data_IF_771594184823
#
_entry.id   IF_771594184823
#
_cell.length_a   1.000
_cell.length_b   1.000
_cell.length_c   1.000
_cell.angle_alpha   90.00
_cell.angle_beta   90.00
_cell.angle_gamma   90.00
#
_symmetry.space_group_name_H-M   'P 1'
#
loop_
_entity.id
_entity.type
_entity.pdbx_description
1 polymer ?
#
# COMPACT_ATOMS: atom_id res chain seq x y z
N UNK A 1 -37.00 10.78 10.49
CA UNK A 1 -37.34 10.49 9.63
C UNK A 1 -36.36 9.05 8.74
N UNK A 2 -37.02 7.91 9.62
CA UNK A 2 -36.17 6.86 8.31
C UNK A 2 -36.43 6.43 7.08
N UNK A 3 -35.98 5.46 6.86
CA UNK A 3 -36.11 5.19 5.19
C UNK A 3 -34.58 5.88 4.17
N UNK A 4 -34.07 4.64 3.38
CA UNK A 4 -33.66 4.31 2.66
C UNK A 4 -32.98 3.08 2.46
N UNK A 5 -33.72 1.95 2.91
CA UNK A 5 -32.68 0.43 2.63
C UNK A 5 -34.00 -0.40 2.05
N UNK A 6 -34.02 -0.38 0.85
CA UNK A 6 -34.85 -1.13 -0.45
C UNK A 6 -33.70 -0.66 -1.92
N UNK A 7 -32.80 -1.37 -2.48
CA UNK A 7 -32.97 -2.73 -3.21
C UNK A 7 -32.02 -3.92 -3.08
N UNK A 8 -32.52 -4.80 -2.92
CA UNK A 8 -31.55 -6.39 -3.01
C UNK A 8 -31.49 -6.55 -4.19
N UNK A 9 -30.60 -6.63 -5.18
CA UNK A 9 -29.61 -6.74 -5.84
C UNK A 9 -28.69 -7.68 -5.53
N UNK A 10 -28.76 -8.99 -5.86
CA UNK A 10 -28.13 -9.54 -5.45
C UNK A 10 -26.77 -9.83 -6.69
N UNK A 11 -26.28 -9.10 -6.52
CA UNK A 11 -24.94 -9.23 -7.59
C UNK A 11 -24.03 -11.11 -7.24
N UNK A 12 -24.57 -11.78 -7.80
CA UNK A 12 -23.73 -12.67 -8.19
C UNK A 12 -22.20 -12.80 -9.10
N UNK A 13 -21.32 -12.86 -7.84
CA UNK A 13 -19.76 -13.06 -8.45
C UNK A 13 -19.57 -13.87 -9.30
N UNK A 14 -19.36 -13.72 -10.31
CA UNK A 14 -18.81 -14.95 -11.08
C UNK A 14 -17.52 -15.48 -10.65
N UNK A 15 -17.47 -16.65 -10.94
CA UNK A 15 -16.41 -17.61 -10.08
C UNK A 15 -14.88 -17.07 -10.33
N UNK A 16 -14.31 -16.39 -9.39
CA UNK A 16 -13.07 -16.13 -9.39
C UNK A 16 -11.94 -17.77 -9.50
N UNK A 17 -11.66 -18.13 -10.46
CA UNK A 17 -10.72 -19.08 -10.96
C UNK A 17 -9.61 -18.33 -10.03
N UNK A 18 -9.04 -19.17 -8.95
CA UNK A 18 -8.31 -19.52 -7.74
C UNK A 18 -6.86 -20.04 -8.82
N UNK A 19 -6.14 -18.12 -8.91
CA UNK A 19 -5.30 -18.15 -9.89
C UNK A 19 -3.74 -18.71 -8.69
N UNK A 20 -3.40 -20.07 -8.96
CA UNK A 20 -2.47 -20.51 -8.17
C UNK A 20 -1.28 -20.06 -8.91
N UNK A 21 -0.04 -18.93 -8.01
CA UNK A 21 1.11 -18.59 -8.55
C UNK A 21 1.75 -19.70 -9.17
N UNK A 22 2.93 -19.77 -10.02
CA UNK A 22 3.96 -20.78 -10.02
C UNK A 22 5.39 -20.23 -8.87
N UNK A 23 5.58 -21.25 -8.69
CA UNK A 23 6.55 -21.57 -7.14
C UNK A 23 7.21 -21.21 -7.16
N UNK A 24 7.69 -20.27 -6.11
CA UNK A 24 8.33 -19.27 -4.81
C UNK A 24 10.43 -19.57 -5.76
N UNK A 25 10.26 -18.22 -6.50
CA UNK A 25 11.90 -18.26 -6.33
C UNK A 25 11.57 -17.03 -5.36
N UNK A 26 12.63 -17.25 -4.58
CA UNK A 26 12.77 -15.94 -3.00
C UNK A 26 13.44 -14.80 -3.53
N UNK A 27 12.16 -13.67 -3.59
CA UNK A 27 12.80 -12.38 -3.97
C UNK A 27 13.73 -12.21 -3.15
N UNK A 28 15.23 -11.69 -3.16
CA UNK A 28 16.09 -11.39 -2.21
C UNK A 28 16.04 -9.71 -2.49
N UNK A 29 15.44 -9.43 -1.23
CA UNK A 29 15.71 -7.91 -1.08
C UNK A 29 16.97 -7.21 -0.22
N UNK A 30 17.00 -6.55 -0.73
CA UNK A 30 18.68 -5.82 -0.36
C UNK A 30 17.91 -4.48 0.69
N UNK A 31 18.26 -4.15 1.61
CA UNK A 31 18.36 -3.28 2.57
C UNK A 31 20.02 -3.04 2.75
N UNK A 32 20.33 -1.75 2.71
CA UNK A 32 21.49 -1.16 3.20
C UNK A 32 21.11 -1.71 4.91
N UNK A 33 22.53 -2.46 5.33
CA UNK A 33 22.76 -2.61 6.63
C UNK A 33 21.93 -1.26 7.76
N UNK A 34 21.61 -1.48 8.46
CA UNK A 34 20.84 -0.75 9.63
C UNK A 34 19.39 -0.84 9.95
N UNK A 35 19.31 -1.73 10.69
CA UNK A 35 18.18 -2.43 11.96
C UNK A 35 17.97 -3.89 11.79
N UNK A 36 18.81 -4.33 12.72
CA UNK A 36 18.51 -5.75 13.24
C UNK A 36 17.31 -5.35 14.48
N UNK A 37 15.91 -5.65 14.07
CA UNK A 37 15.05 -5.76 15.00
C UNK A 37 14.60 -6.88 15.63
N UNK A 38 14.44 -7.08 17.22
CA UNK A 38 13.86 -8.30 17.85
C UNK A 38 12.87 -8.30 17.28
N UNK A 39 11.98 -9.38 17.16
CA UNK A 39 10.83 -10.17 17.04
C UNK A 39 9.55 -9.72 17.76
N UNK A 40 8.93 -8.34 17.32
CA UNK A 40 7.59 -7.59 18.15
C UNK A 40 6.74 -8.78 18.83
N UNK A 41 6.86 -8.48 20.08
CA UNK A 41 5.56 -9.12 20.51
C UNK A 41 4.04 -9.09 20.51
N UNK A 42 3.09 -9.74 20.80
CA UNK A 42 2.15 -9.58 20.11
C UNK A 42 1.01 -8.27 20.73
N UNK A 43 0.38 -8.25 20.04
CA UNK A 43 -1.08 -6.65 19.68
C UNK A 43 -0.62 -5.15 19.80
N UNK A 44 0.11 -4.86 19.02
CA UNK A 44 0.06 -3.29 18.99
C UNK A 44 0.08 -3.14 17.46
N UNK A 45 -0.72 -2.53 16.73
CA UNK A 45 -0.66 -1.92 15.10
C UNK A 45 -0.08 -0.78 15.34
N UNK A 46 0.58 -0.71 14.75
CA UNK A 46 1.51 0.94 14.26
C UNK A 46 1.41 1.64 13.63
N UNK A 47 0.80 1.13 12.39
CA UNK A 47 0.36 1.89 11.16
C UNK A 47 -1.75 2.02 11.47
N UNK A 48 -2.22 3.05 11.14
CA UNK A 48 -3.38 2.88 10.62
C UNK A 48 -3.58 2.50 9.19
N UNK A 49 -2.85 3.30 8.59
CA UNK A 49 -3.20 3.30 6.76
C UNK A 49 -1.79 3.45 6.20
N UNK A 50 -1.26 2.10 5.76
CA UNK A 50 -0.21 2.09 4.44
C UNK A 50 -0.52 2.43 3.57
N UNK A 51 -0.22 3.24 2.46
CA UNK A 51 -0.06 3.31 1.13
C UNK A 51 1.16 2.92 0.26
N UNK A 52 0.79 1.78 -0.88
CA UNK A 52 1.34 1.55 -1.39
C UNK A 52 1.46 2.07 -2.89
N UNK A 53 2.40 3.05 -3.45
CA UNK A 53 2.16 3.66 -4.67
C UNK A 53 3.16 2.65 -5.33
N UNK A 54 3.07 1.93 -6.75
CA UNK A 54 3.71 1.98 -7.83
C UNK A 54 3.97 2.80 -8.58
N UNK A 55 5.30 3.18 -8.73
CA UNK A 55 5.91 4.00 -9.51
C UNK A 55 7.28 3.99 -10.48
N UNK A 56 7.25 4.84 -11.44
CA UNK A 56 8.99 4.69 -11.30
C UNK A 56 9.76 5.21 -10.55
N UNK A 57 10.88 4.79 -10.36
CA UNK A 57 11.49 6.02 -9.38
C UNK A 57 12.39 7.08 -10.41
N UNK A 58 11.93 7.25 -11.32
CA UNK A 58 12.16 8.57 -12.68
C UNK A 58 11.33 9.39 -12.66
N UNK A 59 10.13 8.86 -11.94
CA UNK A 59 8.97 9.86 -11.76
C UNK A 59 8.58 10.76 -11.18
N UNK A 60 10.05 11.66 -11.09
CA UNK A 60 10.34 12.18 -9.49
C UNK A 60 9.40 13.82 -9.76
N UNK A 61 8.79 14.15 -10.84
CA UNK A 61 7.95 15.10 -10.44
C UNK A 61 6.21 14.73 -10.63
N UNK A 62 5.92 13.53 -10.87
CA UNK A 62 4.88 12.72 -10.12
C UNK A 62 4.70 12.69 -8.26
N UNK A 63 6.31 12.36 -8.15
CA UNK A 63 6.35 11.91 -6.70
C UNK A 63 6.20 13.37 -6.13
N UNK A 64 7.14 14.63 -6.70
CA UNK A 64 7.20 15.85 -5.60
C UNK A 64 5.38 16.55 -5.84
N UNK A 65 4.78 16.13 -6.68
CA UNK A 65 3.26 16.54 -6.70
C UNK A 65 2.46 15.78 -5.77
N UNK A 66 2.72 14.35 -5.56
CA UNK A 66 1.91 13.46 -4.61
C UNK A 66 2.11 13.95 -3.07
N UNK A 67 3.74 14.63 -2.71
CA UNK A 67 3.96 14.85 -1.86
C UNK A 67 3.35 15.81 -1.19
N UNK A 68 3.44 16.83 -2.51
CA UNK A 68 3.03 18.36 -2.40
C UNK A 68 1.56 17.89 -2.01
N UNK A 69 0.99 17.41 -2.27
CA UNK A 69 -0.87 17.88 -2.16
C UNK A 69 -1.00 16.57 -1.23
N UNK A 70 -2.11 15.35 -1.99
CA UNK A 70 -2.39 14.68 -0.92
C UNK A 70 -1.89 13.70 0.33
N UNK A 71 -0.80 13.51 -0.20
CA UNK A 71 0.52 12.97 0.83
C UNK A 71 0.44 13.97 2.04
N UNK A 72 0.85 15.02 2.26
CA UNK A 72 0.72 16.32 2.91
C UNK A 72 -0.36 15.89 3.69
N UNK A 73 -1.49 16.16 2.94
CA UNK A 73 -3.29 15.92 3.60
C UNK A 73 -3.46 14.29 4.58
N UNK A 74 -2.98 13.94 3.57
CA UNK A 74 -2.91 12.21 4.70
C UNK A 74 -2.24 12.51 6.23
N UNK A 75 -1.10 12.97 5.58
CA UNK A 75 0.32 12.71 7.21
C UNK A 75 -0.72 14.23 7.78
N UNK A 76 -1.37 15.29 7.78
CA UNK A 76 -2.07 16.03 8.32
C UNK A 76 -2.82 15.60 9.15
N UNK A 77 -4.07 14.45 8.20
CA UNK A 77 -4.75 13.78 9.42
C UNK A 77 -4.76 12.63 10.00
N UNK A 78 -3.76 11.57 9.89
CA UNK A 78 -3.43 11.06 10.71
C UNK A 78 -2.07 10.62 11.38
N UNK A 79 -1.11 11.73 11.40
CA UNK A 79 0.07 11.52 11.73
C UNK A 79 0.86 11.16 11.31
N UNK A 80 1.35 10.33 12.85
CA UNK A 80 2.27 8.99 12.66
C UNK A 80 1.37 7.72 12.79
N UNK A 81 0.51 7.54 12.59
CA UNK A 81 -0.72 6.03 12.18
C UNK A 81 -0.40 6.22 10.47
N UNK A 82 -0.13 6.96 9.90
CA UNK A 82 0.31 7.17 8.58
C UNK A 82 1.90 6.76 8.15
N UNK A 83 1.97 5.66 6.94
CA UNK A 83 2.67 5.01 6.24
C UNK A 83 2.46 5.30 4.75
N UNK A 84 3.45 6.37 3.88
CA UNK A 84 3.78 6.06 2.40
C UNK A 84 4.73 5.41 2.37
N UNK A 85 4.67 4.57 1.22
CA UNK A 85 5.93 4.22 0.51
C UNK A 85 5.59 3.81 -1.43
N UNK A 86 6.59 4.25 -1.95
CA UNK A 86 6.44 4.28 -3.39
C UNK A 86 7.51 2.88 -3.46
N UNK A 87 6.78 1.55 -4.81
CA UNK A 87 7.20 0.63 -5.26
C UNK A 87 8.47 0.63 -6.12
N UNK A 88 9.18 0.46 -6.17
CA UNK A 88 9.87 0.60 -7.48
C UNK A 88 11.24 -0.66 -7.40
N UNK A 89 11.70 -0.87 -8.64
CA UNK A 89 12.55 -1.97 -9.21
C UNK A 89 14.13 -1.53 -8.53
N UNK A 90 14.88 -2.29 -8.81
CA UNK A 90 16.51 -2.19 -8.70
C UNK A 90 16.74 -1.43 -9.95
N UNK A 91 16.72 -1.60 -10.76
CA UNK A 91 16.72 -0.48 -12.19
C UNK A 91 16.15 1.07 -11.79
N UNK A 92 15.16 0.52 -11.16
CA UNK A 92 14.78 2.35 -11.36
C UNK A 92 15.85 3.00 -10.24
N UNK A 93 16.23 2.36 -9.30
CA UNK A 93 17.06 3.16 -8.65
C UNK A 93 18.29 4.23 -8.47
N UNK A 94 18.35 4.04 -10.20
CA UNK A 94 19.51 5.23 -10.30
C UNK A 94 18.91 6.53 -10.48
N UNK A 95 19.71 7.25 -9.31
CA UNK A 95 19.11 8.83 -8.75
C UNK A 95 18.31 9.36 -8.02
N UNK A 96 17.91 7.99 -6.93
CA UNK A 96 17.96 8.32 -5.79
C UNK A 96 18.75 8.77 -4.87
N UNK A 97 18.06 9.54 -4.07
CA UNK A 97 19.04 10.69 -3.05
C UNK A 97 18.99 9.98 -1.37
N UNK A 98 20.19 10.29 -0.83
CA UNK A 98 19.47 8.84 0.36
C UNK A 98 18.19 9.50 1.41
N UNK A 99 18.14 10.95 1.12
CA UNK A 99 16.69 11.50 1.63
C UNK A 99 15.82 11.36 1.07
N UNK A 100 15.71 10.96 0.35
CA UNK A 100 14.43 10.00 -0.48
C UNK A 100 14.27 8.60 -0.08
N UNK A 101 15.49 7.91 0.03
CA UNK A 101 15.44 6.41 0.20
C UNK A 101 14.78 6.07 1.24
N UNK A 102 14.72 6.70 2.38
CA UNK A 102 13.38 6.42 3.46
C UNK A 102 11.64 6.01 2.58
N UNK A 103 11.05 6.92 1.49
CA UNK A 103 10.14 6.73 1.14
C UNK A 103 9.82 5.64 0.36
N UNK A 104 11.07 4.82 0.18
CA UNK A 104 10.81 3.97 -1.09
C UNK A 104 10.93 2.40 -0.75
N UNK A 105 10.24 1.13 -0.96
CA UNK A 105 10.52 0.04 -1.09
C UNK A 105 11.10 -0.45 -2.19
N UNK A 106 12.35 -1.04 -2.12
CA UNK A 106 12.73 -1.72 -3.48
C UNK A 106 12.80 -3.14 -3.68
N UNK A 107 11.85 -3.78 -4.60
CA UNK A 107 11.90 -4.58 -4.76
C UNK A 107 11.85 -5.37 -5.87
N UNK A 108 12.60 -6.80 -5.53
CA UNK A 108 13.41 -7.53 -6.82
C UNK A 108 12.46 -8.10 -7.86
N UNK A 109 11.74 -7.38 -8.96
CA UNK A 109 10.37 -7.75 -9.65
C UNK A 109 10.96 -7.51 -10.85
N UNK A 110 10.06 -8.23 -12.02
CA UNK A 110 10.02 -7.57 -13.38
C UNK A 110 9.44 -6.89 -13.44
N UNK A 111 10.17 -5.84 -14.43
CA UNK A 111 9.74 -4.42 -14.61
C UNK A 111 9.10 -4.19 -15.90
N UNK A 112 8.17 -3.23 -16.11
CA UNK A 112 7.74 -2.84 -17.29
C UNK A 112 5.64 -3.29 -17.13
N UNK A 113 4.98 -2.83 -18.01
CA UNK A 113 3.93 -2.57 -17.50
C UNK A 113 3.00 -3.62 -17.85
N UNK A 114 3.33 -4.89 -18.62
CA UNK A 114 2.65 -6.39 -18.35
C UNK A 114 2.82 -7.21 -17.32
N UNK A 115 3.86 -6.44 -16.24
CA UNK A 115 4.65 -7.17 -15.53
C UNK A 115 4.54 -6.53 -13.91
N UNK A 116 3.51 -5.40 -13.93
CA UNK A 116 3.23 -4.50 -13.20
C UNK A 116 2.61 -5.25 -12.01
N UNK A 117 2.27 -6.22 -12.12
CA UNK A 117 1.52 -7.21 -10.80
C UNK A 117 2.38 -8.08 -9.99
N UNK A 118 3.65 -8.30 -10.59
CA UNK A 118 5.19 -8.50 -9.82
C UNK A 118 5.52 -7.46 -9.02
N UNK A 119 5.62 -6.06 -9.05
CA UNK A 119 5.87 -5.08 -8.55
C UNK A 119 5.04 -4.89 -7.21
N UNK A 120 3.78 -5.08 -7.79
CA UNK A 120 2.85 -4.92 -6.83
C UNK A 120 2.55 -6.07 -6.08
N UNK A 121 2.22 -7.43 -5.78
CA UNK A 121 2.52 -8.56 -4.84
C UNK A 121 4.00 -8.53 -4.33
N UNK A 122 5.23 -7.98 -5.03
CA UNK A 122 6.11 -7.66 -4.15
C UNK A 122 6.32 -7.10 -2.94
N UNK A 123 5.50 -6.15 -2.88
CA UNK A 123 5.59 -4.95 -2.35
C UNK A 123 4.62 -5.15 -1.51
N UNK A 124 3.18 -5.57 -1.67
CA UNK A 124 2.33 -6.40 -0.65
C UNK A 124 3.39 -7.52 0.60
N UNK A 125 3.85 -8.50 -0.37
CA UNK A 125 4.66 -9.62 0.74
C UNK A 125 5.56 -8.79 1.37
N UNK A 126 6.72 -7.58 1.01
CA UNK A 126 7.01 -6.82 1.26
C UNK A 126 6.41 -6.01 2.88
N UNK A 127 5.38 -5.44 2.46
CA UNK A 127 4.56 -5.14 3.78
C UNK A 127 4.11 -6.06 4.76
N UNK A 128 3.81 -6.92 4.25
CA UNK A 128 3.14 -8.32 5.13
C UNK A 128 4.12 -8.49 6.28
N UNK A 129 5.54 -8.58 5.62
CA UNK A 129 6.36 -9.07 6.69
C UNK A 129 7.41 -8.19 7.29
N UNK A 130 6.80 -7.05 7.18
CA UNK A 130 7.67 -6.16 7.96
C UNK A 130 7.33 -5.36 8.18
N UNK A 131 5.96 -4.61 8.14
CA UNK A 131 5.13 -4.06 8.31
C UNK A 131 3.81 -4.40 9.71
N UNK A 132 3.36 -3.55 10.58
CA UNK A 132 2.29 -3.56 10.83
C UNK A 132 0.85 -2.49 10.82
N UNK A 133 0.45 -2.69 9.80
CA UNK A 133 -0.84 -1.79 9.01
C UNK A 133 -1.96 -2.36 9.76
N UNK A 134 -3.21 -1.75 9.81
CA UNK A 134 -4.75 -1.76 10.00
C UNK A 134 -5.65 -1.63 8.37
N UNK A 135 -4.86 -0.91 7.40
CA UNK A 135 -5.50 -0.82 6.27
C UNK A 135 -4.06 -1.06 4.80
N UNK A 136 -4.11 -1.64 4.00
CA UNK A 136 -3.62 -1.03 2.77
C UNK A 136 -4.15 -0.30 1.60
N UNK A 137 -4.01 0.33 0.77
CA UNK A 137 -3.80 1.02 -0.06
C UNK A 137 -3.14 0.72 -1.30
N UNK A 138 -3.01 0.75 -2.48
CA UNK A 138 -2.72 0.44 -3.46
C UNK A 138 -2.88 2.06 -4.39
N UNK A 139 -2.37 2.44 -4.77
CA UNK A 139 -2.06 3.55 -5.75
C UNK A 139 -1.15 3.38 -6.83
N UNK A 140 -1.65 4.14 -7.83
CA UNK A 140 -0.75 4.48 -8.95
C UNK A 140 0.08 5.88 -8.67
N UNK A 141 0.87 6.09 -9.24
CA UNK A 141 1.73 7.38 -9.28
C UNK A 141 1.12 8.65 -10.18
N UNK A 142 0.45 8.40 -11.02
CA UNK A 142 -0.53 9.55 -11.84
C UNK A 142 -2.26 9.29 -10.59
N UNK A 143 -2.36 9.07 -9.51
CA UNK A 143 -3.90 8.76 -8.85
C UNK A 143 -3.39 9.95 -7.93
N UNK A 144 -5.12 10.55 -7.71
CA UNK A 144 -4.85 11.76 -6.61
C UNK A 144 -5.66 11.45 -5.40
N UNK A 145 -5.83 11.25 -4.37
CA UNK A 145 -6.47 10.60 -3.00
C UNK A 145 -7.14 11.70 -2.52
N UNK A 146 -8.34 11.59 -2.37
CA UNK A 146 -9.02 12.69 -1.14
C UNK A 146 -9.17 12.14 -0.10
N UNK A 147 -8.17 12.71 0.89
CA UNK A 147 -7.58 12.55 2.10
C UNK A 147 -8.82 12.51 3.12
N UNK A 148 -9.93 13.20 3.13
CA UNK A 148 -11.00 13.38 3.93
C UNK A 148 -12.09 12.24 3.48
N UNK A 149 -12.38 12.10 2.42
CA UNK A 149 -13.57 11.26 1.38
C UNK A 149 -12.52 9.77 2.17
N UNK A 150 -11.50 9.60 1.79
CA UNK A 150 -11.05 8.07 2.29
C UNK A 150 -11.21 8.07 3.94
N UNK A 151 -10.84 8.82 4.45
CA UNK A 151 -10.75 8.82 5.96
C UNK A 151 -12.11 8.28 6.82
N UNK A 152 -13.24 9.16 6.16
CA UNK A 152 -14.92 9.20 6.30
C UNK A 152 -15.21 7.94 6.07
N UNK A 153 -14.58 6.60 4.47
CA UNK A 153 -15.02 5.55 4.12
C UNK A 153 -14.65 4.48 5.16
N UNK A 154 -13.28 4.89 5.63
CA UNK A 154 -12.56 3.99 6.49
C UNK A 154 -13.00 4.19 7.92
N UNK A 155 -13.35 4.90 8.28
CA UNK A 155 -14.23 4.98 10.02
C UNK A 155 -15.50 4.70 9.51
N UNK A 156 -16.02 4.28 8.74
CA UNK A 156 -17.60 3.85 7.86
C UNK A 156 -17.20 2.16 8.38
N UNK A 157 -16.20 2.02 7.04
CA UNK A 157 -16.21 0.18 7.49
C UNK A 157 -15.77 0.00 8.48
N UNK A 158 -14.68 0.90 9.71
CA UNK A 158 -14.90 0.54 10.77
C UNK A 158 -16.09 0.31 12.16
N UNK A 159 -16.80 1.08 11.93
CA UNK A 159 -17.99 1.19 12.48
C UNK A 159 -19.30 0.45 12.52
N UNK A 160 -19.40 -0.24 11.00
CA UNK A 160 -20.13 -1.41 10.60
C UNK A 160 -19.77 -2.60 10.61
N UNK A 161 -18.21 -2.65 11.10
CA UNK A 161 -17.63 -4.20 11.37
C UNK A 161 -17.66 -4.94 9.97
N UNK A 162 -17.17 -3.70 9.00
CA UNK A 162 -17.24 -4.79 7.71
C UNK A 162 -15.99 -4.67 7.31
N UNK A 163 -14.51 -4.02 8.67
CA UNK A 163 -13.32 -4.65 8.66
C UNK A 163 -12.36 -5.84 9.25
N UNK A 164 -13.66 -6.33 10.14
CA UNK A 164 -13.21 -7.31 10.38
C UNK A 164 -13.49 -8.82 10.03
N UNK A 165 -14.43 -8.61 8.80
CA UNK A 165 -14.32 -9.49 7.39
C UNK A 165 -13.87 -9.59 6.50
N UNK A 166 -13.33 -8.72 5.79
CA UNK A 166 -12.21 -8.59 5.11
C UNK A 166 -11.04 -9.76 4.40
N UNK A 167 -10.59 -10.16 6.26
CA UNK A 167 -9.42 -11.02 6.55
C UNK A 167 -9.32 -11.71 7.08
N UNK A 168 -10.51 -12.84 6.80
CA UNK A 168 -10.09 -14.43 6.80
C UNK A 168 -10.16 -14.75 5.55
#
# INVERSE_FOLDING_TARGET
LHSCCTDSETVTCPDLAIWNPPSTQSAVVRQPLAASAAAPSSKQVDIFCLILTTASANATLKRAAQRATWLLQMQGLHGDKFLHKYVVTPKEWQGITDREANDFIVVDAPDGYGKILHKVVAGMQYAEANLRYQLLLKVDDDTYVNGPVHSQLVQCCRDTGVADSMYM
#
